data_IF_412421791091
#
_entry.id   IF_412421791091
#
_cell.length_a   1.000
_cell.length_b   1.000
_cell.length_c   1.000
_cell.angle_alpha   90.00
_cell.angle_beta   90.00
_cell.angle_gamma   90.00
#
_symmetry.space_group_name_H-M   'P 1'
#
loop_
_entity.id
_entity.type
_entity.pdbx_description
1 polymer ?
#
# COMPACT_ATOMS: atom_id res chain seq x y z
N UNK A 1 25.77 -4.56 2.89
CA UNK A 1 26.70 -3.39 3.06
C UNK A 1 27.63 -3.10 4.45
N UNK A 2 27.18 -4.34 5.18
CA UNK A 2 28.19 -3.91 6.57
C UNK A 2 27.34 -3.44 7.69
N UNK A 3 26.02 -3.45 7.13
CA UNK A 3 25.20 -2.72 8.63
C UNK A 3 24.89 -3.88 9.64
N UNK A 4 25.13 -3.13 10.93
CA UNK A 4 24.37 -3.95 12.06
C UNK A 4 22.78 -3.21 12.37
N UNK A 5 21.69 -3.93 12.60
CA UNK A 5 20.78 -3.68 12.09
C UNK A 5 19.36 -4.06 13.36
N UNK A 6 18.77 -2.90 14.30
CA UNK A 6 18.59 -3.24 15.59
C UNK A 6 16.62 -2.98 15.05
N UNK A 7 15.88 -3.88 14.72
CA UNK A 7 14.69 -3.96 14.44
C UNK A 7 13.55 -3.46 16.03
N UNK A 8 13.01 -2.03 16.02
CA UNK A 8 11.91 -1.59 16.90
C UNK A 8 10.69 -2.04 16.17
N UNK A 9 9.92 -2.71 16.90
CA UNK A 9 8.45 -3.37 16.55
C UNK A 9 8.01 -4.34 17.48
N UNK A 10 6.88 -4.23 16.89
CA UNK A 10 5.76 -4.90 18.07
C UNK A 10 5.89 -6.16 17.19
N UNK A 11 6.43 -7.43 18.02
CA UNK A 11 6.45 -8.81 17.25
C UNK A 11 5.89 -9.77 17.72
N UNK A 12 4.44 -10.21 16.77
CA UNK A 12 3.59 -11.16 17.15
C UNK A 12 3.61 -12.63 16.73
N UNK A 13 4.76 -12.15 15.85
CA UNK A 13 4.88 -13.62 15.05
C UNK A 13 6.28 -13.19 14.40
N UNK A 14 7.10 -14.79 14.37
CA UNK A 14 8.34 -14.39 12.93
C UNK A 14 9.47 -14.17 13.92
N UNK A 15 9.71 -13.70 15.17
CA UNK A 15 10.91 -13.06 15.61
C UNK A 15 12.05 -14.02 15.62
N UNK A 16 11.98 -15.37 15.93
CA UNK A 16 12.97 -16.34 15.50
C UNK A 16 13.33 -16.04 14.40
N UNK A 17 12.73 -16.14 12.94
CA UNK A 17 12.86 -15.87 11.61
C UNK A 17 13.84 -14.49 11.72
N UNK A 18 13.59 -13.17 12.22
CA UNK A 18 13.84 -12.52 11.73
C UNK A 18 15.39 -12.39 12.67
N UNK A 19 15.32 -12.91 13.48
CA UNK A 19 16.33 -12.88 14.86
C UNK A 19 17.54 -14.02 13.91
N UNK A 20 16.87 -15.08 12.86
CA UNK A 20 18.44 -15.85 12.34
C UNK A 20 18.41 -15.09 11.52
N UNK A 21 18.22 -14.05 11.01
CA UNK A 21 18.60 -13.27 9.74
C UNK A 21 19.73 -12.29 9.69
N UNK A 22 20.21 -12.47 11.57
CA UNK A 22 21.14 -11.83 12.55
C UNK A 22 20.65 -10.15 12.87
N UNK A 23 18.94 -9.97 12.75
CA UNK A 23 18.61 -8.67 12.50
C UNK A 23 18.55 -8.85 14.76
N UNK A 24 18.68 -7.91 15.34
CA UNK A 24 18.14 -7.62 17.02
C UNK A 24 16.99 -7.36 16.83
N UNK A 25 15.96 -7.70 17.57
CA UNK A 25 14.61 -7.61 17.52
C UNK A 25 14.09 -7.38 18.87
N UNK A 26 14.17 -5.74 19.02
CA UNK A 26 13.22 -5.08 19.94
C UNK A 26 12.28 -5.13 20.23
N UNK A 27 11.37 -5.50 21.14
CA UNK A 27 9.67 -5.41 21.28
C UNK A 27 9.09 -3.81 21.38
N UNK A 28 8.11 -3.86 20.65
CA UNK A 28 7.13 -2.17 21.15
C UNK A 28 6.43 -2.38 21.89
N UNK A 29 5.91 -2.03 23.23
CA UNK A 29 5.00 -2.60 24.02
C UNK A 29 3.76 -1.88 24.15
N UNK A 30 3.79 -1.00 22.80
CA UNK A 30 2.39 0.38 22.43
C UNK A 30 1.46 -0.10 21.73
N UNK A 31 -0.05 -0.08 21.94
CA UNK A 31 -1.05 -0.33 20.62
C UNK A 31 -1.11 0.78 19.97
N UNK A 32 -1.27 0.16 18.40
CA UNK A 32 -2.14 1.36 17.59
C UNK A 32 -2.73 2.02 17.74
N UNK A 33 -3.63 1.97 18.70
CA UNK A 33 -4.55 2.86 19.62
C UNK A 33 -4.59 4.26 20.46
N UNK A 34 -3.44 4.14 21.26
CA UNK A 34 -3.39 4.73 22.03
C UNK A 34 -3.04 6.47 21.74
N UNK A 35 -3.95 7.41 21.34
CA UNK A 35 -4.08 8.83 21.39
C UNK A 35 -3.76 9.54 22.36
N UNK A 36 -3.00 8.73 23.64
CA UNK A 36 -2.79 9.33 24.93
C UNK A 36 -1.47 10.16 25.06
N UNK A 37 -1.31 11.71 25.28
CA UNK A 37 -0.36 11.91 25.23
C UNK A 37 1.33 11.42 25.80
N UNK A 38 0.26 10.90 27.68
CA UNK A 38 1.53 10.09 27.85
C UNK A 38 1.86 9.04 26.85
N UNK A 39 1.32 8.19 26.34
CA UNK A 39 1.85 6.91 25.41
C UNK A 39 2.65 7.43 24.58
N UNK A 40 2.55 8.88 23.98
CA UNK A 40 3.78 9.60 23.10
C UNK A 40 5.17 9.61 23.77
N UNK A 41 5.13 10.23 25.29
CA UNK A 41 6.13 10.65 25.54
C UNK A 41 7.29 9.52 26.41
N UNK A 42 5.82 8.25 26.57
CA UNK A 42 6.76 6.83 26.78
C UNK A 42 7.68 6.22 25.58
N UNK A 43 6.82 6.36 24.26
CA UNK A 43 7.41 5.66 23.40
C UNK A 43 8.71 6.82 22.86
N UNK A 44 9.02 7.88 23.23
CA UNK A 44 10.00 8.51 23.09
C UNK A 44 11.28 8.00 23.94
N UNK A 45 11.27 8.07 25.12
CA UNK A 45 11.72 7.84 26.10
C UNK A 45 12.44 6.53 25.64
N UNK A 46 11.13 5.11 25.04
CA UNK A 46 11.37 3.62 24.87
C UNK A 46 12.65 3.87 23.87
N UNK A 47 12.25 5.04 22.42
CA UNK A 47 12.98 4.56 21.27
C UNK A 47 14.53 5.04 22.01
N UNK A 48 14.48 5.96 22.48
CA UNK A 48 16.02 6.96 22.87
C UNK A 48 16.82 5.51 24.13
N UNK A 49 16.42 4.83 24.77
CA UNK A 49 16.57 3.44 25.37
C UNK A 49 17.24 2.94 23.95
N UNK A 50 16.46 2.80 23.05
CA UNK A 50 16.89 1.46 21.93
C UNK A 50 18.05 2.14 21.64
N UNK A 51 18.00 3.13 21.01
CA UNK A 51 19.14 4.14 20.26
C UNK A 51 20.32 3.96 21.19
N UNK A 52 20.35 4.12 22.22
CA UNK A 52 21.53 4.10 23.28
C UNK A 52 21.84 2.60 23.30
N UNK A 53 21.10 1.37 23.62
CA UNK A 53 21.35 0.05 23.45
C UNK A 53 22.04 -0.47 22.41
N UNK A 54 21.67 -0.15 21.56
CA UNK A 54 22.01 -0.16 19.72
C UNK A 54 23.34 0.45 19.50
N UNK A 55 23.67 1.29 20.46
CA UNK A 55 24.43 2.59 19.66
C UNK A 55 24.08 2.93 18.34
N UNK A 56 23.33 3.17 17.80
CA UNK A 56 22.90 3.41 16.05
C UNK A 56 23.04 4.63 16.13
N UNK A 57 23.67 4.89 15.01
CA UNK A 57 24.17 6.10 14.24
C UNK A 57 23.29 6.42 12.99
N UNK A 58 22.33 5.72 12.70
CA UNK A 58 21.23 6.39 11.94
C UNK A 58 20.16 5.35 11.87
N UNK A 59 18.59 6.44 11.70
CA UNK A 59 17.55 6.03 12.35
C UNK A 59 16.69 6.24 11.53
N UNK A 60 16.05 4.86 11.17
CA UNK A 60 15.38 4.61 9.82
C UNK A 60 13.63 4.05 10.45
N UNK A 61 12.89 5.33 9.89
CA UNK A 61 11.67 5.13 10.77
C UNK A 61 10.27 4.94 9.32
N UNK A 62 9.23 4.31 9.48
CA UNK A 62 8.14 3.81 8.50
C UNK A 62 7.03 4.74 9.53
N UNK A 63 6.11 5.58 8.41
CA UNK A 63 4.94 5.80 9.13
C UNK A 63 5.10 7.01 9.62
N UNK A 64 3.60 8.03 9.57
CA UNK A 64 3.66 9.26 10.41
C UNK A 64 3.92 9.25 11.90
N UNK A 65 3.55 8.91 12.44
CA UNK A 65 3.67 8.54 14.30
C UNK A 65 5.07 7.88 14.33
N UNK A 66 5.88 6.93 13.92
CA UNK A 66 7.21 6.75 14.32
C UNK A 66 7.97 7.58 13.55
N UNK A 67 7.61 8.17 12.44
CA UNK A 67 8.63 9.44 12.35
C UNK A 67 8.82 10.56 13.13
N UNK A 68 7.56 11.18 13.51
CA UNK A 68 7.41 12.22 14.60
C UNK A 68 8.39 11.79 16.01
N UNK A 69 8.45 10.50 16.36
CA UNK A 69 8.81 9.79 17.73
C UNK A 69 10.16 9.59 17.32
N UNK A 70 10.63 8.83 16.47
CA UNK A 70 12.14 8.88 16.17
C UNK A 70 12.55 9.72 15.60
N UNK A 71 12.34 10.83 15.19
CA UNK A 71 12.58 12.11 14.92
C UNK A 71 13.20 12.66 16.41
N UNK A 72 12.45 12.95 16.93
CA UNK A 72 12.43 13.90 18.12
C UNK A 72 13.23 13.04 19.23
N UNK A 73 13.30 11.51 18.91
CA UNK A 73 14.02 10.71 20.11
C UNK A 73 15.65 10.69 19.14
N UNK A 74 15.70 10.63 18.23
CA UNK A 74 17.07 11.09 17.49
C UNK A 74 17.72 12.25 18.00
N UNK A 75 17.28 13.39 17.87
CA UNK A 75 17.89 14.66 17.87
C UNK A 75 18.28 14.50 19.75
N UNK A 76 16.99 14.16 20.53
CA UNK A 76 17.62 14.32 21.80
C UNK A 76 18.58 13.64 22.01
N UNK A 77 19.01 12.32 21.31
CA UNK A 77 20.16 10.88 21.33
C UNK A 77 21.27 11.76 20.80
N UNK A 78 21.28 12.73 20.13
CA UNK A 78 22.69 12.81 19.17
C UNK A 78 22.39 12.98 17.43
N UNK A 79 21.61 12.00 17.57
CA UNK A 79 21.62 11.01 16.31
C UNK A 79 21.12 11.97 14.91
N UNK A 80 22.44 12.65 14.15
CA UNK A 80 21.75 13.17 13.09
C UNK A 80 21.72 12.60 11.52
N UNK A 81 21.87 11.32 11.63
CA UNK A 81 21.37 10.62 10.09
C UNK A 81 19.91 10.31 10.35
N UNK A 82 18.98 10.74 9.70
CA UNK A 82 17.72 9.73 9.85
C UNK A 82 17.03 10.29 8.80
N UNK A 83 16.38 8.67 8.53
CA UNK A 83 15.95 8.55 7.19
C UNK A 83 14.06 7.86 7.29
N UNK A 84 13.32 8.69 6.84
CA UNK A 84 12.09 8.54 7.01
C UNK A 84 11.29 7.59 5.99
N UNK A 85 10.70 6.95 5.53
CA UNK A 85 9.42 6.85 4.50
C UNK A 85 7.28 6.50 4.83
N UNK A 86 7.15 7.11 3.85
CA UNK A 86 5.80 7.15 4.02
C UNK A 86 5.28 6.56 3.13
N UNK A 87 4.59 5.11 3.17
CA UNK A 87 3.76 4.26 2.51
C UNK A 87 2.54 4.75 1.66
N UNK A 88 2.06 6.08 2.37
CA UNK A 88 0.97 7.63 1.77
C UNK A 88 0.79 7.78 3.12
N UNK A 89 0.51 9.56 2.74
CA UNK A 89 0.24 10.28 3.44
C UNK A 89 -0.65 9.90 4.78
N UNK A 90 -1.94 8.87 4.53
CA UNK A 90 -2.73 8.76 5.33
C UNK A 90 -3.96 9.74 5.22
N UNK A 91 -5.03 9.39 6.18
CA UNK A 91 -6.61 9.63 6.23
C UNK A 91 -6.63 11.48 6.56
N UNK A 92 -5.62 11.92 7.17
CA UNK A 92 -5.40 13.46 7.45
C UNK A 92 -5.17 13.92 6.29
N UNK A 93 -5.37 13.66 5.59
CA UNK A 93 -4.86 14.45 4.73
C UNK A 93 -5.49 14.69 3.19
N UNK A 94 -5.73 13.20 3.07
CA UNK A 94 -6.78 13.16 2.04
C UNK A 94 -7.99 12.87 2.65
N UNK A 95 -8.88 13.06 3.67
CA UNK A 95 -9.96 13.29 4.18
C UNK A 95 -10.56 14.79 4.47
N UNK A 96 -11.76 15.22 3.63
CA UNK A 96 -12.62 16.23 3.46
C UNK A 96 -13.19 16.55 4.97
N UNK A 97 -13.18 16.01 5.88
CA UNK A 97 -13.87 15.61 6.68
C UNK A 97 -13.24 17.20 7.86
N UNK A 98 -14.45 17.56 8.66
CA UNK A 98 -14.10 18.88 9.26
C UNK A 98 -12.76 18.55 10.50
N UNK A 99 -13.04 17.09 11.12
CA UNK A 99 -11.94 16.96 11.93
C UNK A 99 -10.74 16.89 11.63
N UNK A 100 -10.02 16.52 10.37
CA UNK A 100 -9.05 16.24 9.51
C UNK A 100 -8.92 17.28 9.15
N UNK A 101 -9.08 18.29 8.60
CA UNK A 101 -8.93 19.48 8.41
C UNK A 101 -8.43 20.85 9.60
N UNK A 102 -9.25 20.49 10.52
CA UNK A 102 -8.58 21.31 12.01
C UNK A 102 -7.30 20.96 12.64
N UNK A 103 -7.05 19.21 12.50
CA UNK A 103 -5.81 18.55 12.70
C UNK A 103 -4.77 18.75 11.52
N UNK A 104 -4.92 18.95 10.28
CA UNK A 104 -4.26 19.32 9.26
C UNK A 104 -3.08 20.41 9.80
N UNK A 105 -3.16 21.44 9.92
CA UNK A 105 -2.28 22.35 10.11
C UNK A 105 -1.55 22.13 11.47
N UNK A 106 -1.61 21.29 12.33
CA UNK A 106 -1.36 21.04 13.62
C UNK A 106 0.45 19.79 13.29
N UNK A 107 -0.42 18.93 12.15
CA UNK A 107 0.24 17.83 11.53
C UNK A 107 1.42 18.34 10.40
N UNK A 108 0.95 19.36 9.50
CA UNK A 108 2.38 20.04 8.94
C UNK A 108 3.21 20.32 9.81
N UNK A 109 2.98 21.16 10.87
CA UNK A 109 3.61 22.55 11.73
C UNK A 109 4.74 20.91 12.23
N UNK A 110 4.21 20.21 13.29
CA UNK A 110 4.65 19.02 13.73
C UNK A 110 5.72 17.59 12.36
N UNK A 111 5.55 17.70 11.38
CA UNK A 111 6.32 16.92 10.08
C UNK A 111 7.27 18.26 10.25
N UNK A 112 7.13 19.18 9.34
CA UNK A 112 8.40 20.06 9.36
C UNK A 112 9.49 20.35 10.74
N UNK A 113 8.87 20.11 11.88
CA UNK A 113 9.82 20.13 12.90
C UNK A 113 10.50 18.92 12.73
N UNK A 114 9.58 17.96 13.33
CA UNK A 114 10.41 16.01 12.51
C UNK A 114 11.23 15.82 11.65
N UNK A 115 10.80 16.94 10.47
CA UNK A 115 11.94 16.41 9.08
C UNK A 115 13.06 17.45 8.81
N UNK A 116 13.17 18.48 10.11
CA UNK A 116 14.13 19.51 10.07
C UNK A 116 15.72 18.67 10.62
N UNK A 117 16.58 19.63 9.78
CA UNK A 117 17.91 18.63 9.80
C UNK A 117 18.53 18.39 8.47
N UNK A 118 19.56 18.99 8.02
CA UNK A 118 20.63 18.88 6.48
C UNK A 118 20.55 17.58 6.38
N UNK A 119 20.60 16.57 7.32
CA UNK A 119 20.95 14.93 7.25
C UNK A 119 19.72 13.86 7.31
N UNK A 120 18.50 14.81 7.19
CA UNK A 120 17.44 14.01 7.17
C UNK A 120 17.11 13.64 5.72
N UNK A 121 16.76 12.89 5.51
CA UNK A 121 15.94 12.43 4.07
C UNK A 121 14.72 11.40 4.48
N UNK A 122 13.21 11.93 3.30
CA UNK A 122 12.01 11.27 2.93
C UNK A 122 12.11 10.83 1.98
N UNK A 123 11.59 9.90 1.90
CA UNK A 123 11.51 8.97 1.01
C UNK A 123 9.44 8.65 1.18
N UNK A 124 9.58 8.73 -0.23
CA UNK A 124 7.50 8.93 -0.53
C UNK A 124 7.84 8.14 -1.53
N UNK A 125 6.26 7.40 -1.99
CA UNK A 125 6.28 6.21 -2.75
C UNK A 125 5.44 6.85 -4.04
N UNK A 126 5.44 7.86 -4.35
CA UNK A 126 4.44 8.76 -5.64
C UNK A 126 4.58 9.83 -6.02
N UNK A 127 4.28 10.56 -6.88
CA UNK A 127 4.54 11.96 -6.89
C UNK A 127 3.57 12.81 -6.37
N UNK A 128 2.51 12.61 -6.19
CA UNK A 128 1.31 12.96 -5.76
C UNK A 128 1.28 13.62 -4.22
N UNK A 129 2.23 12.65 -3.26
CA UNK A 129 2.34 13.05 -2.38
C UNK A 129 3.54 13.68 -2.20
N UNK A 130 4.70 13.49 -2.66
CA UNK A 130 5.90 14.68 -3.11
C UNK A 130 5.60 15.99 -3.36
N UNK A 131 4.50 16.31 -4.09
CA UNK A 131 3.64 17.36 -4.85
C UNK A 131 3.18 18.21 -3.78
N UNK A 132 2.46 17.00 -2.65
CA UNK A 132 1.95 17.92 -1.75
C UNK A 132 2.57 18.12 -0.52
N UNK A 133 3.80 17.80 -0.19
CA UNK A 133 4.68 17.86 0.68
C UNK A 133 5.65 18.90 0.37
N UNK A 134 5.66 19.07 -1.01
CA UNK A 134 6.13 20.60 -1.27
C UNK A 134 5.59 21.81 -1.38
N UNK A 135 4.39 21.74 -1.75
CA UNK A 135 2.87 22.79 -1.50
C UNK A 135 3.14 22.85 -0.19
N UNK A 136 3.06 22.10 0.76
CA UNK A 136 3.02 22.49 2.25
C UNK A 136 4.09 23.18 2.83
N UNK A 137 5.68 22.96 2.06
CA UNK A 137 6.65 23.10 2.43
C UNK A 137 6.66 22.55 3.94
N UNK A 138 6.53 21.14 3.60
CA UNK A 138 7.06 20.05 4.96
C UNK A 138 8.66 20.05 4.97
N UNK A 139 9.19 19.90 3.60
CA UNK A 139 10.52 19.73 3.32
C UNK A 139 11.12 20.00 1.83
N UNK A 140 12.15 20.48 2.27
CA UNK A 140 13.06 21.10 0.88
C UNK A 140 12.87 19.72 -0.26
N UNK A 141 12.66 20.15 -1.49
CA UNK A 141 12.85 18.92 -2.57
C UNK A 141 14.30 18.13 -3.00
N UNK A 142 15.27 19.03 -2.13
CA UNK A 142 16.81 18.20 -2.02
C UNK A 142 16.92 16.85 -1.62
N UNK A 143 16.08 16.61 -0.68
CA UNK A 143 15.54 15.98 0.69
C UNK A 143 14.42 14.83 0.69
N UNK A 144 13.85 14.87 -0.39
CA UNK A 144 12.98 14.07 -0.86
C UNK A 144 13.44 13.18 -1.68
N UNK A 145 13.48 11.77 -1.82
CA UNK A 145 13.59 10.80 -2.85
C UNK A 145 12.61 9.91 -2.80
N UNK A 146 12.22 9.95 -4.41
CA UNK A 146 10.95 9.00 -4.30
C UNK A 146 11.24 7.62 -4.85
N UNK A 147 10.83 6.94 -3.88
CA UNK A 147 11.40 5.36 -4.35
C UNK A 147 9.80 4.76 -4.35
N UNK A 148 9.34 3.89 -5.46
CA UNK A 148 8.25 3.42 -5.33
C UNK A 148 7.60 2.07 -4.60
N UNK A 149 7.09 2.19 -3.36
CA UNK A 149 6.64 1.02 -2.87
C UNK A 149 8.11 0.27 -1.77
N UNK A 150 8.24 -1.18 -1.70
CA UNK A 150 8.64 -2.01 -0.91
C UNK A 150 9.27 -2.90 -2.45
N UNK A 151 8.90 -3.15 -3.72
CA UNK A 151 9.43 -4.03 -4.51
C UNK A 151 8.27 -4.43 -4.62
N UNK A 152 8.13 -6.03 -5.80
CA UNK A 152 7.73 -7.32 -5.62
C UNK A 152 8.47 -8.24 -6.14
N UNK A 153 8.30 -9.83 -5.31
CA UNK A 153 9.22 -10.56 -5.74
C UNK A 153 8.81 -11.51 -6.64
N UNK A 154 9.41 -10.96 -8.03
CA UNK A 154 8.93 -11.59 -9.23
C UNK A 154 8.74 -12.86 -9.68
N UNK A 155 9.86 -13.83 -8.98
CA UNK A 155 10.17 -15.09 -8.77
C UNK A 155 8.99 -15.51 -8.45
N UNK A 156 8.09 -14.93 -7.73
CA UNK A 156 7.35 -15.73 -6.65
C UNK A 156 5.76 -15.51 -7.36
N UNK A 157 5.64 -13.80 -7.81
CA UNK A 157 4.85 -13.28 -8.85
C UNK A 157 5.24 -13.29 -10.18
N UNK A 158 4.60 -14.69 -11.08
CA UNK A 158 4.64 -14.72 -12.37
C UNK A 158 3.63 -15.57 -13.02
N UNK A 159 3.91 -14.80 -14.20
CA UNK A 159 2.71 -15.52 -15.65
C UNK A 159 2.57 -16.91 -14.86
N UNK A 160 1.30 -17.11 -14.99
CA UNK A 160 1.15 -18.88 -14.79
C UNK A 160 0.29 -19.20 -16.31
N UNK A 161 0.14 -20.06 -16.48
CA UNK A 161 -0.64 -20.56 -17.92
C UNK A 161 -2.18 -20.70 -17.75
N UNK A 162 -3.12 -19.94 -17.70
CA UNK A 162 -4.10 -19.61 -17.55
C UNK A 162 -4.97 -21.45 -18.12
N UNK A 163 -5.61 -21.90 -17.06
CA UNK A 163 -6.30 -23.08 -17.27
C UNK A 163 -7.71 -21.83 -18.27
N UNK A 164 -8.13 -23.00 -19.20
CA UNK A 164 -9.09 -21.97 -20.15
C UNK A 164 -10.53 -22.42 -19.17
N UNK A 165 -10.44 -21.60 -17.98
CA UNK A 165 -11.70 -21.04 -16.89
C UNK A 165 -12.36 -19.72 -17.29
N UNK A 166 -14.17 -19.78 -16.79
CA UNK A 166 -14.42 -18.44 -16.23
C UNK A 166 -13.44 -17.30 -16.56
N UNK A 167 -13.63 -16.39 -16.99
CA UNK A 167 -13.07 -15.35 -16.95
C UNK A 167 -13.38 -14.66 -15.45
N UNK A 168 -12.40 -14.82 -14.30
CA UNK A 168 -12.16 -14.08 -13.01
C UNK A 168 -11.85 -13.02 -12.60
N UNK A 169 -12.89 -12.52 -12.22
CA UNK A 169 -12.03 -10.28 -11.39
C UNK A 169 -12.04 -10.79 -10.42
N UNK A 170 -11.25 -10.08 -10.04
CA UNK A 170 -10.86 -10.04 -8.42
C UNK A 170 -10.59 -8.60 -7.68
N UNK A 171 -10.97 -8.65 -6.43
CA UNK A 171 -10.42 -7.06 -5.74
C UNK A 171 -9.36 -7.76 -5.01
N UNK A 172 -8.37 -7.77 -4.88
CA UNK A 172 -7.49 -7.88 -3.88
C UNK A 172 -6.94 -6.82 -2.58
N UNK A 173 -8.03 -6.84 -1.76
CA UNK A 173 -7.89 -5.84 -0.55
C UNK A 173 -8.36 -6.13 0.57
N UNK A 174 -8.48 -5.66 2.00
CA UNK A 174 -9.03 -5.29 2.64
C UNK A 174 -10.44 -4.93 2.83
N UNK A 175 -11.60 -5.71 3.61
CA UNK A 175 -12.91 -5.63 3.36
C UNK A 175 -13.13 -3.95 3.75
N UNK A 176 -12.86 -3.00 2.96
CA UNK A 176 -12.99 -1.73 3.07
C UNK A 176 -13.87 -0.58 2.79
N UNK A 177 -14.53 -0.35 2.99
CA UNK A 177 -15.28 0.91 1.94
C UNK A 177 -14.65 1.76 0.69
N UNK A 178 -13.70 2.21 1.77
CA UNK A 178 -12.85 3.58 0.67
C UNK A 178 -11.20 2.24 -0.14
N UNK A 179 -11.47 1.04 -0.13
CA UNK A 179 -10.95 0.06 -0.66
C UNK A 179 -12.00 -0.34 -2.31
N UNK A 180 -13.30 0.35 -2.44
CA UNK A 180 -14.16 0.37 -3.41
C UNK A 180 -15.09 -1.10 -3.90
N UNK A 181 -14.69 -1.82 -2.42
CA UNK A 181 -15.85 -2.79 -2.31
C UNK A 181 -17.36 -2.58 -2.84
N UNK A 182 -18.11 -1.64 -2.75
CA UNK A 182 -19.12 -1.34 -3.21
C UNK A 182 -19.34 -0.92 -4.85
N UNK A 183 -18.20 -0.28 -4.99
CA UNK A 183 -18.48 0.04 -6.59
C UNK A 183 -17.63 -1.53 -7.51
N UNK A 184 -17.03 -2.51 -6.99
CA UNK A 184 -16.70 -3.50 -7.51
C UNK A 184 -18.00 -4.42 -7.38
N UNK A 185 -19.17 -4.52 -6.26
CA UNK A 185 -20.12 -5.43 -6.14
C UNK A 185 -20.88 -4.74 -6.79
N UNK A 186 -21.29 -3.55 -7.11
CA UNK A 186 -22.48 -2.88 -8.08
C UNK A 186 -22.00 -3.02 -9.88
N UNK A 187 -20.72 -2.95 -9.99
CA UNK A 187 -20.05 -3.34 -11.54
C UNK A 187 -20.38 -4.82 -11.82
N UNK A 188 -20.36 -5.48 -10.49
CA UNK A 188 -20.43 -7.23 -10.84
C UNK A 188 -22.08 -7.51 -10.60
N UNK A 189 -22.86 -6.73 -10.21
CA UNK A 189 -24.30 -6.64 -10.82
C UNK A 189 -24.52 -6.49 -11.62
N UNK A 190 -24.63 -5.44 -11.93
CA UNK A 190 -24.65 -4.95 -13.34
C UNK A 190 -24.47 -5.77 -14.57
N UNK A 191 -23.29 -6.58 -14.62
CA UNK A 191 -22.80 -6.56 -15.63
C UNK A 191 -23.16 -8.31 -16.22
N UNK A 192 -23.31 -8.54 -14.55
CA UNK A 192 -24.08 -10.01 -14.52
C UNK A 192 -26.01 -9.51 -15.09
N UNK A 193 -26.83 -8.56 -14.85
CA UNK A 193 -28.14 -8.31 -15.26
C UNK A 193 -27.58 -8.16 -17.38
N UNK A 194 -26.39 -7.59 -17.43
CA UNK A 194 -25.84 -7.46 -19.18
C UNK A 194 -25.67 -8.98 -19.50
N UNK A 195 -25.72 -9.90 -19.28
CA UNK A 195 -25.53 -11.49 -19.04
C UNK A 195 -24.47 -11.80 -19.93
N UNK A 196 -23.18 -10.96 -19.05
CA UNK A 196 -21.89 -11.24 -18.93
C UNK A 196 -21.45 -12.53 -17.85
N UNK A 197 -20.63 -13.31 -18.48
CA UNK A 197 -20.74 -14.44 -17.37
C UNK A 197 -19.33 -14.86 -17.18
N UNK A 198 -19.00 -13.90 -16.17
CA UNK A 198 -18.02 -14.08 -15.55
C UNK A 198 -17.83 -14.42 -13.96
N UNK A 199 -16.82 -15.11 -13.22
CA UNK A 199 -16.68 -14.63 -11.87
C UNK A 199 -16.12 -13.86 -11.03
N UNK A 200 -16.75 -12.77 -9.81
CA UNK A 200 -16.41 -11.51 -9.80
C UNK A 200 -16.13 -12.03 -7.96
N UNK A 201 -14.61 -11.77 -7.47
CA UNK A 201 -14.24 -12.12 -6.11
C UNK A 201 -13.37 -11.24 -5.37
N UNK A 202 -14.24 -11.29 -4.41
CA UNK A 202 -13.63 -10.21 -3.29
C UNK A 202 -12.34 -11.13 -2.41
N UNK A 203 -11.51 -10.83 -2.61
CA UNK A 203 -10.20 -11.53 -1.96
C UNK A 203 -9.67 -10.46 -0.66
N UNK A 204 -9.57 -10.94 0.49
CA UNK A 204 -8.90 -10.53 1.48
C UNK A 204 -10.28 -10.27 3.08
N UNK A 205 -9.58 -9.98 3.58
CA UNK A 205 -10.50 -10.62 5.24
C UNK A 205 -10.88 -8.83 5.31
N UNK A 206 -11.62 -9.01 6.63
CA UNK A 206 -12.86 -8.04 7.36
C UNK A 206 -11.26 -7.46 8.53
N UNK A 207 -11.49 -6.14 8.43
CA UNK A 207 -10.69 -5.10 9.56
C UNK A 207 -12.09 -4.97 10.94
N UNK A 208 -11.96 -5.22 11.18
CA UNK A 208 -13.00 -5.29 12.99
C UNK A 208 -13.09 -3.96 13.70
N UNK A 209 -11.52 -3.68 13.48
CA UNK A 209 -10.78 -2.52 14.32
C UNK A 209 -10.97 -1.00 13.68
N UNK A 210 -11.56 -1.21 12.22
CA UNK A 210 -11.42 -0.01 10.95
C UNK A 210 -13.41 -0.23 10.91
N UNK A 211 -13.51 1.60 11.91
CA UNK A 211 -14.65 1.68 10.95
C UNK A 211 -15.30 1.81 9.86
N UNK A 212 -14.34 1.90 8.95
CA UNK A 212 -14.38 1.86 7.23
C UNK A 212 -15.34 0.17 6.96
N UNK A 213 -14.73 -0.79 8.14
CA UNK A 213 -14.91 -2.34 7.44
C UNK A 213 -16.33 -2.81 7.04
N UNK A 214 -16.42 -3.39 5.85
CA UNK A 214 -17.35 -3.91 5.38
C UNK A 214 -18.01 -4.92 6.89
N UNK A 215 -18.97 -5.31 7.04
CA UNK A 215 -19.59 -6.50 7.67
C UNK A 215 -19.24 -7.55 7.20
N UNK A 216 -18.98 -8.82 8.28
CA UNK A 216 -19.58 -10.06 7.76
C UNK A 216 -20.66 -10.35 7.37
N UNK A 217 -21.69 -9.74 7.45
CA UNK A 217 -23.01 -10.08 7.27
C UNK A 217 -23.55 -9.30 5.81
N UNK A 218 -23.27 -8.51 5.49
CA UNK A 218 -23.04 -7.60 4.04
C UNK A 218 -22.32 -8.81 2.83
N UNK A 219 -20.89 -9.39 3.32
CA UNK A 219 -20.24 -10.22 2.51
C UNK A 219 -20.93 -11.14 2.60
N UNK A 220 -21.70 -11.88 3.33
CA UNK A 220 -22.94 -13.35 3.15
C UNK A 220 -23.73 -12.62 2.64
N UNK A 221 -24.17 -11.78 2.99
CA UNK A 221 -25.85 -11.21 1.73
C UNK A 221 -25.01 -11.41 -0.02
N UNK A 222 -24.29 -10.84 -0.09
CA UNK A 222 -23.76 -10.66 -1.73
C UNK A 222 -23.61 -12.08 -1.86
N UNK A 223 -22.99 -12.68 -1.55
CA UNK A 223 -22.62 -14.40 -1.89
C UNK A 223 -23.61 -15.25 -1.87
N UNK A 224 -24.51 -15.04 -1.01
CA UNK A 224 -26.19 -15.95 -1.04
C UNK A 224 -26.67 -15.21 -2.08
N UNK A 225 -26.63 -14.24 -2.54
CA UNK A 225 -27.06 -14.07 -3.86
C UNK A 225 -26.57 -13.78 -4.72
N UNK A 226 -25.55 -14.57 -4.80
CA UNK A 226 -24.91 -15.19 -6.14
C UNK A 226 -23.90 -13.76 -6.56
N UNK A 227 -24.04 -12.46 -6.40
CA UNK A 227 -23.54 -11.10 -7.41
C UNK A 227 -22.13 -11.29 -7.12
N UNK A 228 -21.36 -12.09 -6.43
CA UNK A 228 -20.40 -11.50 -5.94
C UNK A 228 -19.60 -13.13 -5.28
N UNK A 229 -18.75 -13.91 -5.11
CA UNK A 229 -17.93 -14.56 -4.32
C UNK A 229 -16.73 -13.86 -3.51
N UNK A 230 -17.02 -14.03 -1.97
CA UNK A 230 -16.08 -13.73 -0.96
C UNK A 230 -15.06 -14.78 -0.21
N UNK A 231 -13.94 -14.72 -0.67
CA UNK A 231 -12.90 -15.65 -0.48
C UNK A 231 -11.90 -15.61 0.87
N UNK A 232 -12.32 -14.47 1.66
CA UNK A 232 -11.97 -14.17 2.87
C UNK A 232 -10.30 -14.28 3.18
N UNK A 233 -9.82 -13.81 3.58
CA UNK A 233 -8.07 -14.08 3.67
C UNK A 233 -7.51 -14.81 3.39
N UNK A 234 -6.38 -14.59 2.65
CA UNK A 234 -5.80 -15.58 1.49
C UNK A 234 -4.07 -15.35 1.69
N UNK A 235 -3.19 -16.47 2.10
CA UNK A 235 -2.23 -16.45 2.49
C UNK A 235 -1.23 -16.83 1.38
N UNK A 236 -1.73 -17.01 0.47
CA UNK A 236 -1.05 -17.12 -0.96
C UNK A 236 -1.78 -16.79 -2.28
N UNK A 237 -1.42 -15.35 -2.37
CA UNK A 237 -1.59 -14.50 -3.31
C UNK A 237 -1.25 -14.91 -4.87
N UNK A 238 -0.21 -15.46 -4.57
CA UNK A 238 0.24 -15.84 -5.70
C UNK A 238 -0.36 -17.13 -6.75
N UNK A 239 -0.88 -17.86 -6.38
CA UNK A 239 -2.00 -19.00 -6.04
C UNK A 239 -3.51 -18.15 -6.85
N UNK A 240 -3.89 -17.36 -6.24
CA UNK A 240 -4.66 -16.49 -6.15
C UNK A 240 -4.70 -15.82 -7.88
N UNK A 241 -3.78 -15.06 -7.85
CA UNK A 241 -3.47 -14.28 -9.60
C UNK A 241 -3.36 -15.43 -10.32
N UNK A 242 -2.75 -16.69 -10.32
CA UNK A 242 -2.49 -17.34 -11.40
C UNK A 242 -4.01 -18.30 -11.64
N UNK A 243 -5.18 -17.78 -10.83
CA UNK A 243 -6.49 -18.30 -11.30
C UNK A 243 -7.31 -16.97 -11.66
N UNK A 244 -6.69 -15.92 -11.90
CA UNK A 244 -7.49 -14.82 -11.82
C UNK A 244 -7.26 -14.29 -13.46
N UNK A 245 -8.08 -13.23 -14.17
CA UNK A 245 -8.13 -12.99 -15.36
C UNK A 245 -7.76 -11.39 -15.19
N UNK A 246 -8.40 -10.56 -14.78
CA UNK A 246 -8.67 -9.27 -14.24
C UNK A 246 -8.66 -9.14 -13.00
N UNK A 247 -7.72 -7.49 -12.69
CA UNK A 247 -7.57 -7.38 -11.26
C UNK A 247 -8.96 -5.95 -11.70
N UNK A 248 -9.94 -6.02 -10.62
CA UNK A 248 -10.83 -4.76 -10.44
C UNK A 248 -9.86 -3.73 -8.97
N UNK A 249 -9.99 -2.88 -8.91
CA UNK A 249 -8.84 -2.32 -7.99
C UNK A 249 -9.77 -0.85 -7.93
N UNK A 250 -10.81 -0.61 -7.47
CA UNK A 250 -11.39 1.15 -7.35
C UNK A 250 -11.32 1.71 -6.14
N UNK A 251 -10.37 1.85 -5.48
CA UNK A 251 -9.28 2.06 -4.18
C UNK A 251 -9.83 3.53 -4.16
N UNK A 252 -9.86 4.43 -3.14
CA UNK A 252 -10.33 5.64 -3.35
C UNK A 252 -9.31 6.36 -2.95
N UNK A 253 -7.49 5.75 -2.12
CA UNK A 253 -6.56 6.63 -2.43
C UNK A 253 -5.54 5.16 -1.52
N UNK A 254 -4.81 5.37 -2.29
CA UNK A 254 -2.84 4.48 -2.18
C UNK A 254 -1.64 5.23 -2.13
N UNK A 255 -1.09 4.55 -1.15
CA UNK A 255 0.51 5.13 -1.16
C UNK A 255 1.24 4.64 -2.74
N UNK A 256 1.62 3.14 -2.80
CA UNK A 256 1.85 2.06 -3.79
C UNK A 256 0.74 1.00 -3.70
N UNK A 257 -0.12 0.20 -3.94
CA UNK A 257 -0.80 -0.49 -3.62
C UNK A 257 0.16 -1.98 -4.32
N UNK A 258 0.58 -2.70 -3.28
CA UNK A 258 1.72 -3.92 -3.40
C UNK A 258 0.70 -4.56 -3.77
N UNK A 259 -0.55 -5.15 -4.11
CA UNK A 259 -1.33 -5.82 -4.36
C UNK A 259 -1.41 -5.56 -5.83
N UNK A 260 -1.35 -4.43 -6.42
CA UNK A 260 -1.13 -4.13 -8.31
C UNK A 260 0.00 -4.10 -8.60
N UNK A 261 0.96 -4.13 -7.87
CA UNK A 261 2.11 -4.68 -8.04
C UNK A 261 2.35 -6.60 -8.32
N UNK A 262 2.26 -7.14 -7.44
CA UNK A 262 1.97 -8.35 -7.40
C UNK A 262 1.25 -8.93 -8.74
N UNK A 263 -0.12 -8.47 -8.96
CA UNK A 263 -0.93 -8.60 -10.11
C UNK A 263 -0.18 -8.96 -11.34
N UNK A 264 -0.09 -7.39 -11.57
CA UNK A 264 0.96 -6.91 -12.56
C UNK A 264 2.07 -8.01 -13.16
N UNK A 265 3.04 -7.86 -11.94
CA UNK A 265 4.40 -9.05 -12.17
C UNK A 265 3.39 -10.62 -12.33
N UNK A 266 2.19 -10.76 -12.22
CA UNK A 266 1.50 -11.84 -12.39
C UNK A 266 1.25 -12.13 -13.47
N UNK A 267 1.13 -10.68 -14.54
CA UNK A 267 0.56 -10.67 -15.81
C UNK A 267 -0.51 -10.66 -16.34
N UNK A 268 -1.45 -9.72 -15.25
CA UNK A 268 -2.75 -9.67 -15.17
C UNK A 268 -2.91 -8.00 -15.46
N UNK A 269 -3.94 -7.99 -16.26
CA UNK A 269 -4.03 -6.10 -16.61
C UNK A 269 -5.08 -5.33 -15.53
N UNK A 270 -5.37 -4.25 -15.24
CA UNK A 270 -5.22 -3.82 -13.81
C UNK A 270 -6.64 -2.55 -14.24
N UNK A 271 -7.53 -2.85 -13.90
CA UNK A 271 -8.63 -1.48 -13.98
C UNK A 271 -9.15 -1.18 -12.58
N UNK A 272 -8.36 0.21 -12.46
CA UNK A 272 -8.22 1.30 -11.11
C UNK A 272 -8.95 2.36 -11.44
N UNK A 273 -9.33 3.37 -10.19
CA UNK A 273 -9.71 4.48 -9.58
C UNK A 273 -8.25 4.91 -10.62
N UNK A 274 -8.03 6.28 -10.98
CA UNK A 274 -7.25 7.36 -11.48
C UNK A 274 -6.95 8.09 -9.56
N UNK A 275 -6.13 7.17 -8.93
CA UNK A 275 -5.84 7.36 -8.04
C UNK A 275 -4.26 7.87 -7.77
N UNK A 276 -3.66 8.26 -6.38
CA UNK A 276 -2.17 8.32 -6.11
C UNK A 276 -1.99 6.88 -5.95
N UNK A 277 -1.23 6.15 -6.23
CA UNK A 277 -0.02 5.10 -6.10
C UNK A 277 -0.74 4.25 -7.55
N UNK A 278 -1.75 4.20 -7.65
CA UNK A 278 -2.47 3.67 -9.12
C UNK A 278 -1.49 3.90 -10.13
N UNK A 279 -1.78 5.42 -10.14
CA UNK A 279 -1.23 5.88 -11.44
C UNK A 279 0.53 5.85 -11.45
N UNK A 280 1.20 5.71 -10.04
CA UNK A 280 2.52 4.66 -10.91
C UNK A 280 2.85 3.81 -10.98
N UNK A 281 1.37 2.36 -11.31
CA UNK A 281 1.54 0.91 -11.62
C UNK A 281 0.78 1.02 -12.84
N UNK A 282 -0.23 1.61 -13.28
CA UNK A 282 -1.42 1.38 -14.20
C UNK A 282 -1.12 2.53 -14.81
N UNK A 283 -0.35 2.36 -16.41
CA UNK A 283 -0.68 3.12 -17.70
C UNK A 283 -1.69 3.42 -18.32
N UNK A 284 -2.50 4.19 -18.79
CA UNK A 284 -3.95 3.78 -19.32
C UNK A 284 -3.76 3.52 -20.57
N UNK A 285 -4.54 2.57 -21.08
CA UNK A 285 -4.38 1.69 -22.54
C UNK A 285 -3.47 0.87 -22.60
N UNK A 286 -2.25 0.66 -21.64
CA UNK A 286 -1.08 0.46 -22.10
C UNK A 286 -1.00 -1.26 -21.16
N UNK A 287 -0.99 -1.03 -19.95
CA UNK A 287 -1.20 -1.74 -18.47
C UNK A 287 -2.33 -2.20 -17.89
N UNK A 288 -3.40 -1.60 -18.52
CA UNK A 288 -4.81 -1.44 -17.80
C UNK A 288 -5.31 -0.36 -17.94
N UNK A 289 -6.62 0.14 -17.58
CA UNK A 289 -7.28 1.39 -17.41
C UNK A 289 -7.11 2.23 -16.08
N UNK A 290 -6.79 3.48 -16.23
CA UNK A 290 -7.22 4.37 -14.90
C UNK A 290 -8.54 4.63 -15.08
N UNK A 291 -9.67 4.86 -14.68
CA UNK A 291 -11.22 4.94 -14.55
C UNK A 291 -11.06 6.16 -13.25
N UNK A 292 -11.67 7.89 -13.84
CA UNK A 292 -11.72 8.73 -13.13
C UNK A 292 -12.60 8.21 -11.77
N UNK A 293 -12.31 8.96 -10.75
CA UNK A 293 -12.92 8.33 -9.71
C UNK A 293 -13.96 8.57 -8.90
N UNK A 294 -14.75 7.89 -9.21
CA UNK A 294 -16.09 7.34 -8.80
C UNK A 294 -17.09 7.01 -10.35
N UNK A 295 -16.35 7.21 -10.94
CA UNK A 295 -17.07 6.81 -12.61
C UNK A 295 -17.19 5.36 -12.61
N UNK A 296 -18.76 5.23 -12.13
CA UNK A 296 -18.54 3.49 -12.10
C UNK A 296 -19.19 3.01 -13.57
N UNK A 297 -20.05 3.92 -14.56
CA UNK A 297 -19.67 3.57 -15.13
C UNK A 297 -18.51 3.06 -16.63
N UNK A 298 -17.63 4.06 -16.33
CA UNK A 298 -16.43 3.57 -16.70
C UNK A 298 -15.52 2.53 -16.77
N UNK A 299 -15.57 2.67 -15.01
CA UNK A 299 -15.20 1.10 -14.83
C UNK A 299 -15.86 -0.11 -15.23
N UNK A 300 -17.15 -0.26 -15.46
CA UNK A 300 -17.92 -1.32 -15.75
C UNK A 300 -17.26 -1.21 -17.41
N UNK A 301 -17.55 -0.43 -17.90
CA UNK A 301 -17.22 -0.55 -19.83
C UNK A 301 -16.18 -1.47 -19.84
N UNK A 302 -14.67 -0.26 -19.08
CA UNK A 302 -13.53 -1.08 -19.04
C UNK A 302 -13.07 -2.54 -18.37
N UNK A 303 -13.97 -3.11 -17.78
CA UNK A 303 -14.58 -4.38 -17.61
C UNK A 303 -14.63 -5.44 -18.30
N UNK A 304 -15.72 -4.60 -18.82
CA UNK A 304 -16.65 -5.00 -20.34
C UNK A 304 -15.77 -5.47 -21.49
N UNK A 305 -14.88 -4.42 -21.60
CA UNK A 305 -14.17 -4.43 -22.99
C UNK A 305 -12.61 -5.69 -22.54
N UNK A 306 -12.00 -5.62 -21.50
CA UNK A 306 -11.40 -7.05 -21.16
C UNK A 306 -11.82 -8.16 -20.70
N UNK A 307 -13.39 -8.03 -20.61
CA UNK A 307 -13.74 -9.84 -20.73
C UNK A 307 -14.20 -10.40 -22.32
N UNK A 308 -14.56 -9.10 -23.04
CA UNK A 308 -14.78 -9.36 -24.59
C UNK A 308 -13.75 -10.00 -25.10
N UNK A 309 -12.45 -8.92 -25.06
CA UNK A 309 -11.43 -9.25 -25.75
C UNK A 309 -9.90 -10.09 -24.86
N UNK A 310 -9.50 -11.02 -25.26
CA UNK A 310 -8.72 -11.29 -24.69
C UNK A 310 -7.62 -11.71 -24.76
N UNK A 311 -6.95 -10.94 -26.44
CA UNK A 311 -6.26 -10.45 -26.84
C UNK A 311 -5.30 -9.33 -26.29
N UNK A 312 -6.02 -8.42 -25.89
CA UNK A 312 -6.08 -7.20 -25.59
C UNK A 312 -5.69 -7.36 -23.59
N UNK A 313 -6.82 -8.32 -23.45
CA UNK A 313 -6.26 -8.74 -21.48
C UNK A 313 -4.65 -9.38 -21.41
N UNK A 314 -4.38 -10.30 -22.48
CA UNK A 314 -3.08 -10.50 -22.23
C UNK A 314 -2.03 -9.76 -23.03
N UNK A 315 -2.27 -8.96 -23.76
CA UNK A 315 -1.16 -7.93 -24.39
C UNK A 315 -0.94 -6.90 -22.90
N UNK A 316 -2.33 -6.47 -22.22
CA UNK A 316 -1.93 -4.92 -21.69
C UNK A 316 -1.44 -6.09 -20.04
N UNK A 317 -1.65 -7.46 -19.90
CA UNK A 317 -1.14 -8.23 -18.73
C UNK A 317 0.25 -8.43 -19.07
N UNK A 318 0.94 -8.84 -19.80
CA UNK A 318 2.39 -8.66 -20.70
C UNK A 318 2.88 -7.53 -20.21
N UNK A 319 2.73 -6.21 -21.04
CA UNK A 319 3.14 -5.12 -20.47
C UNK A 319 3.02 -4.61 -19.27
N UNK A 320 2.20 -4.95 -18.20
CA UNK A 320 2.35 -5.02 -16.60
C UNK A 320 3.70 -5.34 -16.47
N UNK A 321 3.33 -6.98 -16.74
CA UNK A 321 4.66 -7.15 -16.11
C UNK A 321 6.16 -7.05 -16.71
N UNK A 322 6.61 -6.55 -18.01
CA UNK A 322 7.52 -6.14 -18.15
C UNK A 322 8.15 -4.74 -17.82
N UNK A 323 6.95 -3.73 -17.43
CA UNK A 323 7.64 -2.76 -16.71
C UNK A 323 7.53 -3.46 -15.25
N UNK A 324 6.90 -4.42 -14.50
CA UNK A 324 7.37 -4.37 -13.20
C UNK A 324 8.69 -4.51 -12.98
N UNK A 325 9.05 -5.64 -14.34
CA UNK A 325 10.64 -6.11 -14.38
C UNK A 325 11.66 -4.96 -14.16
N UNK A 326 11.50 -4.29 -14.85
CA UNK A 326 12.10 -2.80 -15.29
C UNK A 326 12.43 -2.30 -13.90
N UNK A 327 10.98 -2.07 -13.43
CA UNK A 327 10.82 -0.65 -12.57
C UNK A 327 10.54 -1.22 -10.91
N UNK A 328 10.20 -2.08 -10.68
CA UNK A 328 9.53 -2.49 -9.57
C UNK A 328 9.83 -4.04 -8.47
N UNK A 329 10.89 -4.24 -9.55
CA UNK A 329 11.35 -5.54 -8.48
C UNK A 329 11.88 -5.39 -7.69
N UNK A 330 11.92 -6.73 -6.77
CA UNK A 330 12.24 -6.29 -5.28
C UNK A 330 13.73 -6.08 -5.17
N UNK A 331 14.90 -6.34 -6.12
CA UNK A 331 16.12 -6.62 -5.94
C UNK A 331 16.43 -5.07 -6.34
N UNK A 332 15.37 -4.32 -7.54
CA UNK A 332 15.67 -3.01 -7.80
C UNK A 332 15.30 -1.87 -6.92
N UNK A 333 14.54 -1.71 -6.18
CA UNK A 333 13.97 -1.52 -4.93
C UNK A 333 14.67 -1.59 -3.64
N UNK A 334 15.42 -2.50 -3.49
CA UNK A 334 16.37 -2.65 -2.01
C UNK A 334 17.54 -2.10 -2.87
N UNK A 335 17.87 -2.16 -3.64
CA UNK A 335 19.20 -1.34 -4.04
C UNK A 335 19.29 0.27 -4.34
N UNK A 336 17.78 0.34 -4.38
CA UNK A 336 17.44 2.42 -4.15
C UNK A 336 17.65 2.70 -2.74
N UNK A 337 16.38 1.95 -2.00
CA UNK A 337 16.66 2.36 -0.77
C UNK A 337 17.71 2.07 -0.05
N UNK A 338 18.53 1.14 -0.21
CA UNK A 338 20.34 1.13 0.23
C UNK A 338 21.21 2.44 -0.56
N UNK A 339 20.80 2.79 -1.18
CA UNK A 339 21.49 4.08 -2.11
C UNK A 339 21.47 5.33 -1.00
N UNK A 340 20.24 5.35 -0.11
CA UNK A 340 19.82 6.35 0.86
C UNK A 340 20.44 6.38 1.83
N UNK A 341 21.09 5.33 2.31
CA UNK A 341 22.07 4.90 3.57
C UNK A 341 23.56 5.36 3.29
#
# INVERSE_FOLDING_TARGET
KGFTVTLLTRVSKHKNLIESLGIQVLDWPFTRGGGNIFGGVRSIVYIMRAIKHSNSNIIYAVAIKPIIFSSLAATLSGVKNKIFTLGGVGFIFSSNRVLARMIRPVLIKVLRLALKGHKTRLILQNKDDREMFLGYKIIENERIILIRGSGVDTDKFFPRKLRKNLTTIILPARMLWDKGVREFVSCAQQLKEDGVTARFCLVGGVDIQNPESVSVAQLKKWTDQKVVEWWGNQNNMSEIYSRSTIICFPSYREGLPKSLLEAASSGLPIVAYDVPGCREIVIDGVNGFLIPFKDDNSLRDAILKLVKDQDLCHSMGFLGREMVLKNFSQKIISEQTLSVF
#
